data_IF_733889969024
#
_entry.id   IF_733889969024
#
_cell.length_a   1.000
_cell.length_b   1.000
_cell.length_c   1.000
_cell.angle_alpha   90.00
_cell.angle_beta   90.00
_cell.angle_gamma   90.00
#
_symmetry.space_group_name_H-M   'P 1'
#
loop_
_entity.id
_entity.type
_entity.pdbx_description
1 polymer ?
#
# COMPACT_ATOMS: atom_id res chain seq x y z
N UNK A 1 26.49 11.27 -20.89
CA UNK A 1 26.97 10.69 -19.87
C UNK A 1 26.59 11.97 -18.82
N UNK A 2 26.69 13.38 -18.84
CA UNK A 2 26.09 14.54 -17.94
C UNK A 2 24.82 14.57 -17.87
N UNK A 3 23.93 14.59 -18.81
CA UNK A 3 22.50 14.70 -18.51
C UNK A 3 21.77 13.69 -17.61
N UNK A 4 22.79 12.57 -17.18
CA UNK A 4 22.33 11.48 -16.68
C UNK A 4 22.52 11.48 -15.57
N UNK A 5 23.32 12.54 -15.04
CA UNK A 5 23.52 12.75 -13.50
C UNK A 5 23.21 14.06 -13.03
N UNK A 6 22.60 14.67 -14.00
CA UNK A 6 22.55 16.07 -13.69
C UNK A 6 20.89 16.06 -12.94
N UNK A 7 19.82 14.79 -14.05
CA UNK A 7 18.87 14.51 -14.10
C UNK A 7 18.50 14.09 -12.41
N UNK A 8 19.59 13.07 -12.01
CA UNK A 8 19.63 12.01 -10.70
C UNK A 8 19.62 13.33 -9.64
N UNK A 9 20.59 13.67 -9.70
CA UNK A 9 20.36 15.07 -8.72
C UNK A 9 19.49 15.90 -8.31
N UNK A 10 18.82 16.14 -9.62
CA UNK A 10 17.20 16.84 -9.36
C UNK A 10 16.53 15.95 -9.16
N UNK A 11 15.77 14.94 -9.36
CA UNK A 11 15.31 13.77 -8.91
C UNK A 11 15.62 13.74 -7.09
N UNK A 12 16.85 13.56 -6.80
CA UNK A 12 17.10 13.21 -5.16
C UNK A 12 17.22 14.77 -4.83
N UNK A 13 17.34 15.99 -5.44
CA UNK A 13 16.92 16.92 -4.34
C UNK A 13 15.45 16.95 -4.43
N UNK A 14 14.31 16.76 -5.37
CA UNK A 14 13.21 16.64 -5.65
C UNK A 14 12.47 15.52 -4.44
N UNK A 15 13.23 14.70 -4.05
CA UNK A 15 13.00 13.52 -3.19
C UNK A 15 13.07 14.06 -1.91
N UNK A 16 14.28 14.93 -1.85
CA UNK A 16 14.39 15.52 -0.40
C UNK A 16 13.35 16.46 0.23
N UNK A 17 13.43 17.33 -0.94
CA UNK A 17 12.30 18.28 -0.69
C UNK A 17 11.12 17.79 -0.02
N UNK A 18 10.56 16.81 -1.11
CA UNK A 18 9.12 16.07 -0.24
C UNK A 18 9.21 14.95 0.69
N UNK A 19 10.50 14.51 0.84
CA UNK A 19 10.60 13.87 2.09
C UNK A 19 10.64 14.64 3.47
N UNK A 20 11.50 16.38 3.38
CA UNK A 20 11.07 16.87 4.21
C UNK A 20 9.89 17.00 4.62
N UNK A 21 9.00 18.02 3.27
CA UNK A 21 7.66 18.23 3.63
C UNK A 21 7.15 17.04 4.27
N UNK A 22 6.59 15.93 3.78
CA UNK A 22 6.15 14.96 4.45
C UNK A 22 6.66 14.60 5.75
N UNK A 23 8.04 14.73 5.96
CA UNK A 23 8.57 14.33 7.74
C UNK A 23 7.69 15.51 8.63
N UNK A 24 7.41 17.33 8.19
CA UNK A 24 7.36 18.16 8.29
C UNK A 24 5.61 17.65 8.68
N UNK A 25 5.29 17.33 7.88
CA UNK A 25 3.37 17.26 8.64
C UNK A 25 3.15 16.37 9.70
N UNK A 26 4.70 15.44 9.90
CA UNK A 26 4.66 14.86 11.29
C UNK A 26 4.64 15.24 12.57
N UNK A 27 6.02 16.53 12.30
CA UNK A 27 5.98 17.67 13.31
C UNK A 27 4.49 18.16 13.87
N UNK A 28 3.83 18.31 13.06
CA UNK A 28 2.39 19.81 13.14
C UNK A 28 1.17 18.44 13.25
N UNK A 29 1.26 17.07 13.93
CA UNK A 29 -0.06 16.14 13.31
C UNK A 29 -1.03 16.38 12.60
N UNK A 30 -1.12 17.38 11.98
CA UNK A 30 -2.29 17.10 10.15
C UNK A 30 -1.94 16.43 9.15
N UNK A 31 -2.68 15.46 9.63
CA UNK A 31 -2.79 14.46 8.38
C UNK A 31 -3.41 14.83 7.27
N UNK A 32 -4.38 15.80 7.28
CA UNK A 32 -4.95 16.16 6.44
C UNK A 32 -4.35 16.77 5.04
N UNK A 33 -2.94 17.58 5.44
CA UNK A 33 -2.16 17.93 4.88
C UNK A 33 -1.30 17.05 3.58
N UNK A 34 -1.38 15.73 4.84
CA UNK A 34 -0.08 14.48 4.41
C UNK A 34 -1.02 13.78 3.29
N UNK A 35 -2.67 13.43 3.22
CA UNK A 35 -3.34 13.43 1.95
C UNK A 35 -2.69 14.32 1.02
N UNK A 36 -3.47 15.50 1.34
CA UNK A 36 -3.13 16.64 0.13
C UNK A 36 -1.80 16.47 -0.75
N UNK A 37 -0.83 16.54 0.00
CA UNK A 37 0.60 16.85 -0.64
C UNK A 37 1.00 15.42 -0.80
N UNK A 38 0.58 14.21 -0.45
CA UNK A 38 0.69 13.01 -1.19
C UNK A 38 0.00 13.12 -2.46
N UNK A 39 -1.55 13.59 -2.47
CA UNK A 39 -2.01 13.53 -3.88
C UNK A 39 -1.43 14.61 -5.33
N UNK A 40 -1.07 15.90 -4.29
CA UNK A 40 -0.12 16.80 -4.99
C UNK A 40 0.98 16.32 -5.87
N UNK A 41 1.87 15.89 -4.95
CA UNK A 41 3.37 15.68 -5.20
C UNK A 41 3.82 14.47 -6.01
N UNK A 42 2.66 13.05 -5.46
CA UNK A 42 2.65 12.07 -6.24
C UNK A 42 2.19 11.73 -7.88
N UNK A 43 1.08 12.86 -7.94
CA UNK A 43 0.53 12.75 -9.62
C UNK A 43 1.68 14.01 -10.30
N UNK A 44 2.45 14.46 -9.58
CA UNK A 44 3.27 15.19 -10.48
C UNK A 44 4.67 14.60 -10.84
N UNK A 45 5.20 13.76 -10.10
CA UNK A 45 6.21 12.96 -10.52
C UNK A 45 6.54 11.89 -11.13
N UNK A 46 7.04 12.09 -12.70
CA UNK A 46 6.60 11.20 -13.89
C UNK A 46 7.74 10.46 -13.55
N UNK A 47 9.04 10.25 -12.68
CA UNK A 47 9.76 8.84 -11.97
C UNK A 47 9.42 8.09 -11.32
N UNK A 48 9.41 6.76 -11.84
CA UNK A 48 8.81 5.44 -11.64
C UNK A 48 9.62 5.66 -9.55
N UNK A 49 10.99 5.66 -9.92
CA UNK A 49 12.06 5.52 -8.91
C UNK A 49 11.21 6.49 -7.82
N UNK A 50 11.08 7.66 -8.03
CA UNK A 50 11.08 8.85 -6.86
C UNK A 50 9.17 8.28 -6.35
N UNK A 51 8.56 7.29 -7.15
CA UNK A 51 7.09 7.35 -6.34
C UNK A 51 7.32 5.80 -5.97
N UNK A 52 8.38 5.31 -6.26
CA UNK A 52 8.84 4.12 -5.32
C UNK A 52 9.23 4.54 -3.76
N UNK A 53 10.06 5.37 -3.79
CA UNK A 53 10.53 5.65 -2.84
C UNK A 53 9.93 6.85 -1.72
N UNK A 54 9.02 7.45 -2.29
CA UNK A 54 8.08 8.46 -1.52
C UNK A 54 6.73 7.28 -0.63
N UNK A 55 6.74 6.02 -1.84
CA UNK A 55 6.05 4.91 -1.34
C UNK A 55 6.69 4.24 -0.17
N UNK A 56 8.09 4.40 0.15
CA UNK A 56 9.10 3.71 1.15
C UNK A 56 8.92 4.68 2.27
N UNK A 57 8.67 6.35 1.99
CA UNK A 57 8.37 6.92 3.38
C UNK A 57 7.41 6.63 3.98
N UNK A 58 6.20 6.92 3.10
CA UNK A 58 4.88 6.31 3.47
C UNK A 58 4.65 5.26 4.93
N UNK A 59 5.41 3.87 4.30
CA UNK A 59 5.88 3.18 4.84
C UNK A 59 6.65 3.49 6.18
N UNK A 60 7.54 4.24 6.39
CA UNK A 60 8.25 4.92 7.76
C UNK A 60 7.32 5.42 8.36
N UNK A 61 6.31 6.05 7.95
CA UNK A 61 5.81 7.07 8.51
C UNK A 61 4.78 6.37 9.86
N UNK A 62 4.16 5.26 9.52
CA UNK A 62 3.00 4.60 9.28
C UNK A 62 4.18 3.77 11.23
N UNK A 63 4.77 3.81 11.51
CA UNK A 63 4.88 3.00 13.10
C UNK A 63 4.47 4.04 14.10
N UNK A 64 4.09 5.94 13.96
CA UNK A 64 3.53 6.50 14.81
C UNK A 64 2.10 7.02 15.14
N UNK A 65 1.68 6.36 13.88
CA UNK A 65 0.07 6.54 13.52
C UNK A 65 -0.59 5.87 13.20
N UNK A 66 -1.40 5.13 14.44
CA UNK A 66 -2.55 4.63 14.55
C UNK A 66 -3.43 5.22 15.63
N UNK A 67 -3.86 6.81 14.98
CA UNK A 67 -5.41 6.93 16.31
C UNK A 67 -6.48 6.57 14.95
N UNK A 68 -7.44 5.83 15.77
CA UNK A 68 -8.98 5.61 15.09
C UNK A 68 -9.23 6.67 13.36
N UNK A 69 -8.95 7.98 14.63
CA UNK A 69 -9.17 9.32 13.93
C UNK A 69 -8.61 9.58 12.22
N UNK A 70 -7.77 8.76 11.90
CA UNK A 70 -6.67 8.88 10.72
C UNK A 70 -7.19 8.03 9.93
N UNK A 71 -8.00 6.69 10.28
CA UNK A 71 -8.02 5.38 9.18
C UNK A 71 -8.53 5.98 8.17
N UNK A 72 -9.67 6.50 8.11
CA UNK A 72 -10.09 6.91 6.29
C UNK A 72 -8.92 7.54 5.43
N UNK A 73 -8.14 8.64 6.17
CA UNK A 73 -7.45 9.34 5.28
C UNK A 73 -6.31 8.32 4.56
N UNK A 74 -5.72 7.50 5.46
CA UNK A 74 -5.06 6.42 5.74
C UNK A 74 -4.94 5.38 4.50
N UNK A 75 -6.55 5.26 4.47
CA UNK A 75 -7.25 4.14 3.33
C UNK A 75 -7.34 4.94 1.89
N UNK A 76 -7.58 6.18 2.13
CA UNK A 76 -7.71 7.04 0.85
C UNK A 76 -6.61 6.93 0.19
N UNK A 77 -5.03 7.21 0.64
CA UNK A 77 -3.70 6.83 -0.01
C UNK A 77 -3.50 5.89 -0.39
N UNK A 78 -4.04 4.70 0.39
CA UNK A 78 -3.70 3.37 -0.17
C UNK A 78 -4.49 2.66 -1.19
N UNK A 79 -5.73 3.89 -1.33
CA UNK A 79 -6.65 3.19 -2.40
C UNK A 79 -6.06 3.80 -3.55
N UNK A 80 -5.45 4.79 -3.55
CA UNK A 80 -4.82 5.69 -4.69
C UNK A 80 -3.30 4.41 -4.83
N UNK A 81 -2.77 4.59 -3.55
CA UNK A 81 -1.40 3.38 -4.10
C UNK A 81 -2.15 2.02 -4.89
N UNK A 82 -3.29 1.37 -4.75
CA UNK A 82 -3.76 0.57 -5.06
C UNK A 82 -3.89 0.51 -6.85
N UNK A 83 -4.83 1.79 -7.40
CA UNK A 83 -4.72 2.25 -8.42
C UNK A 83 -3.29 2.25 -9.67
N UNK A 84 -2.32 2.38 -8.70
CA UNK A 84 -0.93 2.32 -9.36
C UNK A 84 -0.31 0.95 -9.35
N UNK A 85 -0.28 0.48 -8.50
CA UNK A 85 -0.31 -1.04 -8.35
C UNK A 85 -0.73 -1.81 -9.64
N UNK A 86 -2.25 -1.55 -9.65
CA UNK A 86 -3.24 -2.71 -11.26
C UNK A 86 -2.90 -1.36 -12.55
N UNK A 87 -2.09 -0.41 -12.19
CA UNK A 87 -1.70 0.43 -13.83
C UNK A 87 -0.47 0.27 -14.44
N UNK A 88 0.40 0.24 -13.16
CA UNK A 88 1.82 0.03 -13.71
C UNK A 88 2.39 -0.79 -13.96
N UNK A 89 3.15 -1.03 -15.15
CA UNK A 89 4.16 -2.00 -15.85
C UNK A 89 5.52 -2.08 -15.05
N UNK A 90 5.76 -1.22 -14.60
CA UNK A 90 6.87 -1.16 -13.61
C UNK A 90 7.22 -2.27 -12.47
N UNK A 91 7.89 -3.20 -12.59
CA UNK A 91 8.03 -4.12 -11.84
C UNK A 91 8.31 -4.10 -10.29
N UNK A 92 9.01 -3.32 -10.20
CA UNK A 92 9.75 -2.57 -8.77
C UNK A 92 8.90 -1.88 -8.33
N UNK A 93 8.15 -1.13 -9.07
CA UNK A 93 7.27 0.36 -8.31
C UNK A 93 6.18 -1.22 -7.91
N UNK A 94 5.46 -1.56 -9.09
CA UNK A 94 3.98 -2.79 -8.38
C UNK A 94 4.61 -3.59 -7.26
N UNK A 95 5.33 -4.32 -7.11
CA UNK A 95 6.34 -4.77 -5.45
C UNK A 95 6.62 -4.06 -4.64
N UNK A 96 7.07 -3.09 -4.99
CA UNK A 96 6.85 -2.10 -3.50
C UNK A 96 5.40 -1.58 -3.18
N UNK A 97 4.71 -1.19 -4.09
CA UNK A 97 3.17 -0.47 -3.31
C UNK A 97 2.84 -2.07 -3.04
N UNK A 98 2.70 -3.32 -3.51
CA UNK A 98 2.17 -4.16 -2.53
C UNK A 98 3.16 -4.37 -1.76
N UNK A 99 4.28 -4.72 -1.51
CA UNK A 99 4.71 -4.22 -0.10
C UNK A 99 4.22 -3.69 0.96
N UNK A 100 4.17 -2.33 0.63
CA UNK A 100 3.39 -0.95 1.64
C UNK A 100 2.07 -1.95 1.94
N UNK A 101 1.10 -2.17 1.01
CA UNK A 101 0.09 -2.50 1.29
C UNK A 101 -0.40 -3.42 2.10
N UNK A 102 0.54 -4.76 1.69
CA UNK A 102 0.24 -5.34 2.53
C UNK A 102 0.80 -5.26 4.24
N UNK A 103 1.96 -4.83 4.02
CA UNK A 103 2.68 -4.41 5.79
C UNK A 103 1.24 -3.80 6.54
N UNK A 104 0.99 -2.47 5.60
CA UNK A 104 0.22 -1.68 6.25
C UNK A 104 -1.21 -2.27 7.11
N UNK A 105 -1.45 -3.44 5.61
CA UNK A 105 -3.19 -3.85 6.61
C UNK A 105 -2.40 -4.87 7.60
N UNK A 106 -1.23 -5.31 7.59
CA UNK A 106 -0.96 -6.40 8.72
C UNK A 106 -0.83 -5.65 9.91
N UNK A 107 -0.12 -5.09 10.10
CA UNK A 107 0.31 -3.71 11.07
C UNK A 107 -1.18 -2.76 11.36
N UNK A 108 -2.26 -2.93 10.70
CA UNK A 108 -3.96 -2.48 11.04
C UNK A 108 -4.77 -3.55 11.77
N UNK A 109 -4.36 -5.24 11.25
CA UNK A 109 -4.60 -5.94 11.31
C UNK A 109 -4.75 -6.29 13.18
N UNK A 110 -3.38 -6.40 13.41
CA UNK A 110 -2.86 -6.18 14.87
C UNK A 110 -3.41 -5.24 16.10
N UNK A 111 -3.75 -3.76 15.34
CA UNK A 111 -4.23 -2.89 16.74
C UNK A 111 -5.55 -3.04 16.13
N UNK A 112 -6.44 -3.38 15.30
CA UNK A 112 -7.52 -3.44 15.63
C UNK A 112 -8.37 -4.47 16.25
N UNK A 113 -8.10 -3.56 17.90
CA UNK A 113 -9.19 -4.35 18.74
C UNK A 113 -10.31 -4.33 18.84
N UNK A 114 -11.18 -4.29 17.87
CA UNK A 114 -12.73 -4.51 17.98
C UNK A 114 -12.88 -4.24 16.58
N UNK A 115 -14.34 -4.92 16.14
CA UNK A 115 -15.07 -4.95 14.66
C UNK A 115 -14.81 -3.65 14.08
N UNK A 116 -13.80 -3.03 13.46
CA UNK A 116 -13.94 -1.84 12.79
C UNK A 116 -14.58 -2.40 11.48
N UNK A 117 -16.04 -1.88 11.67
CA UNK A 117 -16.98 -1.70 10.82
C UNK A 117 -16.65 -0.61 10.12
N UNK A 118 -15.24 -0.03 9.21
CA UNK A 118 -14.90 1.58 8.64
C UNK A 118 -15.45 0.62 7.86
N UNK A 119 -16.40 1.69 6.87
CA UNK A 119 -16.99 1.46 5.54
C UNK A 119 -15.52 1.07 4.46
N UNK A 120 -14.53 2.35 4.54
CA UNK A 120 -13.61 2.87 3.85
C UNK A 120 -12.60 1.50 3.93
N UNK A 121 -12.28 0.55 5.01
CA UNK A 121 -11.31 -0.32 4.81
C UNK A 121 -12.09 -1.70 4.37
N UNK A 122 -13.15 -1.77 4.40
CA UNK A 122 -13.71 -2.83 4.25
C UNK A 122 -13.72 -2.93 2.83
N UNK A 123 -14.22 -1.68 1.95
CA UNK A 123 -14.43 -1.62 0.74
C UNK A 123 -12.96 -1.47 0.15
N UNK A 124 -12.11 -1.45 1.02
CA UNK A 124 -10.77 -1.10 0.17
C UNK A 124 -10.13 -2.52 0.29
N UNK A 125 -10.66 -3.13 1.46
CA UNK A 125 -10.05 -5.08 1.63
C UNK A 125 -11.02 -5.59 0.37
N UNK A 126 -12.34 -4.97 0.02
CA UNK A 126 -12.92 -5.92 -1.14
C UNK A 126 -11.91 -5.65 -2.68
N UNK A 127 -12.32 -4.56 -2.88
CA UNK A 127 -11.43 -4.21 -3.87
C UNK A 127 -9.91 -4.78 -4.35
N UNK A 128 -9.26 -5.30 -3.15
CA UNK A 128 -8.23 -6.00 -3.41
C UNK A 128 -7.73 -7.71 -3.84
N UNK A 129 -9.38 -8.19 -3.51
CA UNK A 129 -9.50 -9.40 -3.74
C UNK A 129 -9.39 -10.05 -5.24
N UNK A 130 -10.06 -9.65 -6.00
CA UNK A 130 -9.90 -10.10 -7.25
C UNK A 130 -8.45 -9.94 -8.00
N UNK A 131 -7.35 -9.20 -7.33
CA UNK A 131 -6.23 -9.11 -7.95
C UNK A 131 -5.25 -9.93 -7.37
N UNK A 132 -5.45 -10.08 -6.11
CA UNK A 132 -4.48 -11.45 -5.23
C UNK A 132 -4.88 -12.39 -5.38
N UNK A 133 -6.07 -12.68 -5.75
CA UNK A 133 -6.35 -13.94 -6.50
C UNK A 133 -6.36 -14.53 -8.15
N UNK A 134 -6.07 -13.63 -8.37
CA UNK A 134 -5.16 -13.98 -10.29
C UNK A 134 -3.88 -13.60 -9.88
N UNK A 135 -3.29 -13.46 -8.56
CA UNK A 135 -1.87 -13.18 -8.74
C UNK A 135 -1.44 -14.65 -8.46
N UNK A 136 -2.29 -15.29 -7.29
CA UNK A 136 -1.89 -16.58 -6.88
C UNK A 136 -2.38 -17.71 -7.88
N UNK A 137 -3.18 -17.10 -8.79
CA UNK A 137 -3.27 -18.35 -9.73
C UNK A 137 -2.22 -18.50 -10.70
N UNK A 138 -1.61 -17.37 -10.59
CA UNK A 138 -0.20 -16.82 -12.35
C UNK A 138 0.60 -17.25 -11.34
N UNK A 139 0.93 -17.65 -9.96
CA UNK A 139 2.15 -17.66 -9.77
C UNK A 139 3.25 -16.44 -10.09
N UNK A 140 2.48 -15.48 -9.65
CA UNK A 140 3.78 -14.30 -10.06
C UNK A 140 4.05 -13.60 -8.54
N UNK A 141 5.12 -12.93 -8.24
CA UNK A 141 5.61 -12.64 -7.04
C UNK A 141 5.82 -13.20 -5.91
N UNK A 142 5.53 -14.47 -5.94
CA UNK A 142 5.55 -15.41 -4.94
C UNK A 142 5.18 -14.82 -3.69
N UNK A 143 6.16 -14.39 -3.13
CA UNK A 143 6.33 -13.75 -1.65
C UNK A 143 5.70 -12.70 -1.26
N UNK A 144 5.55 -11.32 -2.44
CA UNK A 144 4.72 -10.57 -2.82
C UNK A 144 3.05 -10.90 -2.59
N UNK A 145 2.49 -11.86 -3.03
CA UNK A 145 1.33 -12.69 -3.36
C UNK A 145 0.87 -13.22 -2.34
N UNK A 146 1.73 -14.03 -1.83
CA UNK A 146 1.39 -14.60 -0.60
C UNK A 146 0.83 -13.16 1.12
N UNK A 147 1.96 -12.50 0.81
CA UNK A 147 1.80 -11.74 1.71
C UNK A 147 0.55 -10.88 1.27
N UNK A 148 0.30 -10.05 0.64
CA UNK A 148 -0.86 -9.44 0.18
C UNK A 148 -2.24 -10.53 0.35
N UNK A 149 -2.15 -11.74 -0.25
CA UNK A 149 -3.57 -12.51 0.32
C UNK A 149 -3.66 -12.70 1.96
N UNK A 150 -2.33 -12.96 3.06
CA UNK A 150 -2.83 -13.04 3.97
C UNK A 150 -2.72 -11.85 4.65
N UNK A 151 -2.29 -10.32 4.36
CA UNK A 151 -2.89 -9.20 4.78
C UNK A 151 -4.36 -9.16 4.50
N UNK A 152 -5.21 -9.62 3.14
CA UNK A 152 -6.11 -8.97 3.45
C UNK A 152 -7.02 -10.54 4.35
N UNK A 153 -7.01 -11.59 3.99
CA UNK A 153 -7.57 -12.65 5.09
C UNK A 153 -7.69 -11.70 6.42
N UNK A 154 -6.30 -11.47 7.43
CA UNK A 154 -5.87 -10.67 8.28
C UNK A 154 -6.97 -9.88 8.92
N UNK A 155 -7.42 -9.03 7.95
CA UNK A 155 -8.18 -7.76 7.86
C UNK A 155 -9.25 -7.75 8.12
N UNK A 156 -10.39 -9.35 7.55
CA UNK A 156 -11.36 -9.85 7.35
C UNK A 156 -12.04 -10.30 8.62
N UNK A 157 -13.68 -9.36 8.68
CA UNK A 157 -14.13 -9.86 9.26
C UNK A 157 -14.71 -11.09 9.36
N UNK A 158 -15.30 -11.96 11.15
CA UNK A 158 -15.33 -13.04 11.18
C UNK A 158 -16.67 -13.51 10.41
N UNK A 159 -17.91 -12.79 10.25
CA UNK A 159 -19.00 -13.15 9.86
C UNK A 159 -19.11 -13.02 8.12
N UNK A 160 -18.96 -14.51 7.97
CA UNK A 160 -19.29 -14.98 6.54
C UNK A 160 -17.51 -14.93 5.87
N UNK A 161 -17.20 -15.04 6.51
CA UNK A 161 -15.07 -15.13 6.29
C UNK A 161 -15.39 -16.14 5.34
N UNK A 162 -15.99 -17.41 5.36
CA UNK A 162 -15.49 -18.59 4.54
C UNK A 162 -16.35 -18.00 2.88
N UNK A 163 -17.79 -17.85 3.47
CA UNK A 163 -18.27 -17.46 2.33
C UNK A 163 -17.38 -16.46 0.98
N UNK A 164 -16.75 -15.47 1.73
CA UNK A 164 -16.32 -14.37 1.01
C UNK A 164 -15.12 -14.71 0.52
N UNK A 165 -14.13 -15.63 1.16
CA UNK A 165 -12.83 -15.84 0.85
C UNK A 165 -12.27 -17.40 1.04
N UNK A 166 -13.42 -18.18 0.58
CA UNK A 166 -12.83 -19.73 0.48
C UNK A 166 -12.46 -19.82 -0.81
N UNK A 167 -12.63 -18.81 -1.78
CA UNK A 167 -11.84 -19.28 -3.44
C UNK A 167 -10.53 -18.77 -3.01
N UNK A 168 -10.38 -17.51 -2.31
CA UNK A 168 -8.80 -17.41 -2.17
C UNK A 168 -8.11 -17.99 -1.38
N UNK A 169 -8.91 -18.08 0.13
CA UNK A 169 -8.04 -19.51 0.69
C UNK A 169 -7.43 -20.81 0.22
N UNK A 170 -8.50 -21.44 -0.77
CA UNK A 170 -8.46 -22.46 -1.86
C UNK A 170 -7.24 -22.10 -3.05
N UNK A 171 -6.97 -21.01 -3.68
CA UNK A 171 -5.56 -20.98 -4.28
C UNK A 171 -4.54 -20.11 -3.30
N UNK A 172 -4.54 -19.75 -2.33
CA UNK A 172 -3.67 -19.86 -1.57
C UNK A 172 -2.76 -20.94 -0.89
N UNK A 173 -3.63 -21.84 -0.20
CA UNK A 173 -3.25 -23.11 -0.25
C UNK A 173 -2.25 -24.39 -0.99
N UNK A 174 -3.51 -24.05 -2.56
CA UNK A 174 -2.39 -24.63 -4.07
C UNK A 174 -1.36 -24.12 -4.44
N UNK A 175 -1.25 -22.61 -4.13
CA UNK A 175 -0.04 -21.75 -4.03
C UNK A 175 0.89 -22.39 -2.92
N UNK A 176 1.10 -22.44 -2.44
CA UNK A 176 1.98 -22.83 -1.37
C UNK A 176 2.37 -24.05 -1.34
N UNK A 177 1.57 -24.70 -2.30
CA UNK A 177 1.92 -26.59 -2.69
C UNK A 177 2.94 -26.79 -3.50
N UNK A 178 3.10 -25.30 -4.16
CA UNK A 178 3.63 -25.67 -5.51
C UNK A 178 5.30 -24.59 -5.45
N UNK A 179 5.35 -23.95 -4.13
CA UNK A 179 6.68 -23.52 -4.03
C UNK A 179 7.83 -24.39 -2.79
#
# INVERSE_FOLDING_TARGET
MLANSEIKKENAKYFIDIAGNILNCMGSKNLSDLEEIFFCEFNSIASPQIQSSMITILHKIKIQIFSIDHVDAIFSILTECSKIMLKTKEKDLKINTISVISEILLNFSDVAKTELNVPSVKNFIESLVPFSSEMLKKYKYSQYSIRLATSILCCSIKKNFFANYFSMITNLFTFLKVI
#
